data_IF_398929993619
#
_entry.id   IF_398929993619
#
_cell.length_a   1.000
_cell.length_b   1.000
_cell.length_c   1.000
_cell.angle_alpha   90.00
_cell.angle_beta   90.00
_cell.angle_gamma   90.00
#
_symmetry.space_group_name_H-M   'P 1'
#
loop_
_entity.id
_entity.type
_entity.pdbx_description
1 polymer ?
#
# COMPACT_ATOMS: atom_id res chain seq x y z
N UNK A 1 -5.66 6.40 -1.43
CA UNK A 1 -4.77 5.48 -1.77
C UNK A 1 -4.09 4.56 -0.83
N UNK A 2 -4.55 3.53 -1.46
CA UNK A 2 -3.89 1.84 -1.18
C UNK A 2 -2.63 1.69 -0.98
N UNK A 3 -2.12 1.75 0.09
CA UNK A 3 -0.26 1.46 0.16
C UNK A 3 -0.16 0.16 0.55
N UNK A 4 0.52 -0.83 -0.11
CA UNK A 4 0.76 -1.75 -0.09
C UNK A 4 2.47 -2.41 0.20
N UNK A 5 2.99 -2.25 1.24
CA UNK A 5 3.88 -1.91 1.91
C UNK A 5 4.07 -3.59 3.03
N UNK A 6 5.10 -4.57 2.83
CA UNK A 6 5.47 -5.96 3.02
C UNK A 6 6.20 -5.16 4.48
N UNK A 7 6.89 -4.34 4.63
CA UNK A 7 7.50 -3.86 6.05
C UNK A 7 7.29 -2.08 6.70
N UNK A 8 6.65 -2.16 7.71
CA UNK A 8 7.13 -0.77 7.62
C UNK A 8 8.18 -0.27 8.22
N UNK A 9 8.65 0.84 7.80
CA UNK A 9 10.24 1.53 7.26
C UNK A 9 10.20 3.25 6.94
N UNK A 10 11.26 3.57 6.86
CA UNK A 10 11.02 4.79 6.72
C UNK A 10 10.33 5.13 5.11
N UNK A 11 10.67 4.42 4.23
CA UNK A 11 9.61 4.52 3.24
C UNK A 11 8.30 4.13 2.98
N UNK A 12 8.01 3.53 3.26
CA UNK A 12 6.20 3.01 3.45
C UNK A 12 5.70 4.13 4.57
N UNK A 13 6.64 5.09 5.67
CA UNK A 13 6.23 6.17 6.16
C UNK A 13 6.35 7.72 5.16
N UNK A 14 7.38 7.70 4.31
CA UNK A 14 7.45 9.21 3.78
C UNK A 14 5.93 8.74 2.80
N UNK A 15 6.06 7.93 1.84
CA UNK A 15 4.49 7.59 1.04
C UNK A 15 3.45 8.19 1.25
N UNK A 16 2.98 7.49 3.10
CA UNK A 16 1.86 7.48 3.65
C UNK A 16 2.04 9.65 4.10
N UNK A 17 3.29 9.78 4.10
CA UNK A 17 2.88 11.22 4.69
C UNK A 17 3.30 11.98 3.46
N UNK A 18 3.41 11.96 1.94
CA UNK A 18 3.16 12.37 0.84
C UNK A 18 1.69 12.28 0.81
N UNK A 19 0.79 11.17 1.08
CA UNK A 19 -0.18 11.24 0.42
C UNK A 19 -1.05 12.16 1.02
N UNK A 20 -1.13 12.33 2.52
CA UNK A 20 -1.66 12.83 3.36
C UNK A 20 -1.40 14.46 3.00
N UNK A 21 -0.05 14.98 2.94
CA UNK A 21 0.42 16.04 2.69
C UNK A 21 -0.64 16.34 1.06
N UNK A 22 -0.82 15.28 0.07
CA UNK A 22 -1.39 15.81 -1.49
C UNK A 22 -3.06 15.63 -0.83
N UNK A 23 -3.35 15.05 0.25
CA UNK A 23 -5.00 15.43 0.50
C UNK A 23 -5.18 14.07 0.49
N UNK A 24 -4.88 12.81 0.58
CA UNK A 24 -5.11 12.01 0.38
C UNK A 24 -5.67 11.03 1.47
N UNK A 25 -6.58 10.01 1.67
CA UNK A 25 -6.73 9.62 3.02
C UNK A 25 -5.83 8.15 2.64
N UNK A 26 -4.75 7.97 3.72
CA UNK A 26 -4.29 6.66 3.59
C UNK A 26 -4.74 4.74 4.28
N UNK A 27 -4.72 3.99 3.36
CA UNK A 27 -5.20 2.92 3.67
C UNK A 27 -3.88 1.82 3.61
N UNK A 28 -2.91 1.57 4.70
CA UNK A 28 -2.13 0.25 4.53
C UNK A 28 -2.46 -1.28 4.74
N UNK A 29 -1.61 -1.69 3.63
CA UNK A 29 -1.54 -2.95 3.63
C UNK A 29 -0.74 -3.92 3.69
N UNK A 30 -0.77 -4.78 4.69
CA UNK A 30 1.35 -5.59 5.55
C UNK A 30 0.75 -7.07 4.34
N UNK A 31 0.10 -7.54 3.96
CA UNK A 31 -0.34 -8.90 3.64
C UNK A 31 -1.25 -9.09 2.72
N UNK A 32 -1.07 -9.66 1.65
CA UNK A 32 -2.02 -10.02 0.24
C UNK A 32 -3.51 -10.03 0.68
N UNK A 33 -3.34 -10.65 1.65
CA UNK A 33 -4.83 -10.66 2.26
C UNK A 33 -5.40 -9.35 2.59
N UNK A 34 -4.67 -8.87 3.59
CA UNK A 34 -5.38 -7.41 3.50
C UNK A 34 -5.63 -6.52 2.79
N UNK A 35 -4.10 -6.56 1.62
CA UNK A 35 -4.55 -5.53 0.38
C UNK A 35 -6.19 -5.74 -0.34
N UNK A 36 -6.19 -7.35 -0.66
CA UNK A 36 -7.15 -7.78 -1.08
C UNK A 36 -8.41 -7.30 -0.43
N UNK A 37 -8.77 -7.37 0.97
CA UNK A 37 -9.33 -7.05 1.46
C UNK A 37 -9.65 -5.25 1.33
N UNK A 38 -9.12 -4.16 1.54
CA UNK A 38 -8.78 -3.13 1.19
C UNK A 38 -9.47 -2.72 -0.07
N UNK A 39 -8.71 -3.62 -1.01
CA UNK A 39 -9.40 -3.15 -2.71
C UNK A 39 -10.89 -3.56 -2.88
N UNK A 40 -11.15 -4.42 -2.25
CA UNK A 40 -12.49 -5.35 -2.25
C UNK A 40 -13.43 -4.14 -1.56
N UNK A 41 -13.30 -3.60 -0.70
CA UNK A 41 -14.04 -2.90 0.47
C UNK A 41 -14.01 -1.70 0.39
N UNK A 42 -12.97 -1.35 -0.59
CA UNK A 42 -12.84 0.50 -0.43
C UNK A 42 -12.84 0.90 -1.71
N UNK A 43 -13.58 2.08 -2.57
CA UNK A 43 -12.84 2.47 -4.08
C UNK A 43 -11.63 3.18 -3.95
N UNK A 44 -10.13 2.53 -4.29
CA UNK A 44 -9.35 3.52 -3.90
C UNK A 44 -8.71 3.87 -5.91
N UNK A 45 -8.50 4.98 -5.88
CA UNK A 45 -8.25 5.91 -6.74
C UNK A 45 -6.59 6.01 -7.47
N UNK A 46 -5.39 5.76 -6.52
CA UNK A 46 -4.40 5.13 -6.33
C UNK A 46 -3.88 3.82 -5.47
N UNK A 47 -3.28 2.93 -5.96
CA UNK A 47 -2.80 1.36 -5.81
C UNK A 47 -1.12 1.50 -5.82
N UNK A 48 -0.34 1.88 -4.30
CA UNK A 48 1.26 1.73 -4.78
C UNK A 48 1.56 0.62 -3.92
N UNK A 49 2.11 -0.54 -4.59
CA UNK A 49 2.53 -1.89 -4.18
C UNK A 49 4.41 -1.62 -4.18
N UNK A 50 4.51 -2.09 -2.89
CA UNK A 50 6.48 -2.08 -2.49
C UNK A 50 6.58 -3.38 -3.37
N UNK A 51 7.83 -3.49 -4.22
CA UNK A 51 8.67 -4.46 -4.79
C UNK A 51 10.05 -4.57 -4.20
N UNK A 52 10.12 -3.60 -3.51
CA UNK A 52 11.91 -3.64 -3.43
C UNK A 52 12.48 -5.05 -2.31
N UNK A 53 11.84 -6.01 -2.02
CA UNK A 53 12.79 -6.82 -1.23
C UNK A 53 12.22 -8.61 -1.63
N UNK A 54 12.81 -9.31 -1.60
CA UNK A 54 12.12 -10.81 -1.55
C UNK A 54 11.41 -11.19 -0.09
N UNK A 55 10.26 -10.40 0.37
CA UNK A 55 9.09 -11.14 0.96
C UNK A 55 8.11 -9.70 -0.22
N UNK A 56 8.11 -9.88 -1.36
CA UNK A 56 7.50 -8.92 -1.98
C UNK A 56 6.12 -9.28 -2.23
N UNK A 57 5.67 -8.18 -2.55
CA UNK A 57 4.08 -8.07 -3.08
C UNK A 57 4.40 -8.43 -4.28
N UNK A 58 4.44 -9.38 -5.07
CA UNK A 58 4.55 -9.29 -6.75
C UNK A 58 2.98 -8.87 -7.29
N UNK A 59 2.99 -8.02 -8.08
CA UNK A 59 1.83 -7.17 -8.51
C UNK A 59 1.18 -7.56 -9.43
N UNK A 60 1.94 -8.30 -10.11
CA UNK A 60 1.02 -9.99 -11.64
C UNK A 60 0.96 -10.73 -10.74
N UNK A 61 1.06 -11.04 -9.19
CA UNK A 61 0.32 -12.28 -8.87
C UNK A 61 -0.39 -12.17 -7.82
N UNK A 62 -0.83 -10.51 -7.61
CA UNK A 62 -1.64 -9.98 -6.62
C UNK A 62 -2.92 -9.93 -7.48
#
# INVERSE_FOLDING_TARGET
VLLVFAKEDSQSNGFCWACEKAGFKCNIARTPESALQSFLDKNHEIIIIDHRHSRQFDAEAL
#
